data_IF_785113183451
#
_entry.id   IF_785113183451
#
_cell.length_a   1.000
_cell.length_b   1.000
_cell.length_c   1.000
_cell.angle_alpha   90.00
_cell.angle_beta   90.00
_cell.angle_gamma   90.00
#
_symmetry.space_group_name_H-M   'P 1'
#
loop_
_entity.id
_entity.type
_entity.pdbx_description
1 polymer ?
#
# COMPACT_ATOMS: atom_id res chain seq x y z
N UNK A 1 0.78 -22.59 -52.01
CA UNK A 1 1.98 -22.81 -51.27
C UNK A 1 2.08 -23.17 -49.79
N UNK A 2 2.36 -21.93 -49.29
CA UNK A 2 2.15 -21.89 -47.61
C UNK A 2 1.63 -22.50 -46.68
N UNK A 3 0.07 -22.23 -47.31
CA UNK A 3 -1.16 -23.38 -46.44
C UNK A 3 -0.75 -24.85 -46.37
N UNK A 4 0.45 -26.01 -47.86
CA UNK A 4 0.57 -26.75 -47.77
C UNK A 4 1.48 -27.22 -46.73
N UNK A 5 2.71 -26.21 -46.79
CA UNK A 5 3.80 -26.50 -46.05
C UNK A 5 3.98 -25.85 -44.75
N UNK A 6 2.62 -25.04 -44.08
CA UNK A 6 2.13 -24.86 -42.59
C UNK A 6 1.56 -26.10 -42.45
N UNK A 7 0.74 -27.16 -43.19
CA UNK A 7 -0.41 -28.19 -42.65
C UNK A 7 0.95 -28.81 -43.04
N UNK A 8 2.09 -29.16 -43.28
CA UNK A 8 3.18 -30.42 -43.00
C UNK A 8 3.83 -29.55 -41.70
N UNK A 9 4.22 -28.66 -41.74
CA UNK A 9 4.83 -28.06 -40.47
C UNK A 9 4.14 -28.15 -39.35
N UNK A 10 2.26 -28.25 -38.95
CA UNK A 10 1.85 -28.73 -38.20
C UNK A 10 1.98 -30.19 -37.72
N UNK A 11 1.76 -31.37 -38.65
CA UNK A 11 2.25 -32.43 -38.71
C UNK A 11 3.56 -32.34 -37.99
N UNK A 12 4.24 -32.68 -38.04
CA UNK A 12 5.74 -32.67 -37.98
C UNK A 12 5.87 -31.85 -36.22
N UNK A 13 5.52 -30.59 -35.68
CA UNK A 13 5.40 -30.17 -34.38
C UNK A 13 4.28 -30.77 -33.61
N UNK A 14 3.30 -31.50 -34.10
CA UNK A 14 2.53 -32.55 -33.69
C UNK A 14 3.19 -33.50 -33.31
N UNK A 15 3.99 -34.48 -33.91
CA UNK A 15 5.10 -35.73 -33.91
C UNK A 15 5.89 -35.33 -32.74
N UNK A 16 7.20 -34.27 -32.76
CA UNK A 16 7.82 -33.85 -32.39
C UNK A 16 7.40 -33.09 -30.92
N UNK A 17 6.25 -33.00 -30.62
CA UNK A 17 5.56 -31.74 -28.87
C UNK A 17 6.10 -30.76 -29.11
N UNK A 18 6.52 -29.69 -30.53
CA UNK A 18 7.14 -28.48 -30.25
C UNK A 18 5.93 -27.84 -30.27
N UNK A 19 5.40 -27.18 -29.47
CA UNK A 19 4.43 -26.89 -28.63
C UNK A 19 4.56 -25.06 -29.05
N UNK A 20 5.79 -24.67 -29.38
CA UNK A 20 6.07 -22.99 -29.74
C UNK A 20 5.37 -23.12 -31.10
N UNK A 21 6.25 -24.43 -32.13
CA UNK A 21 5.84 -24.10 -33.21
C UNK A 21 3.79 -24.25 -33.92
N UNK A 22 3.40 -24.78 -32.87
CA UNK A 22 2.17 -25.03 -33.02
C UNK A 22 1.29 -23.93 -32.55
N UNK A 23 1.62 -23.16 -31.61
CA UNK A 23 1.39 -21.74 -31.19
C UNK A 23 1.18 -20.54 -32.59
N UNK A 24 2.66 -20.78 -32.47
CA UNK A 24 3.13 -19.53 -33.98
C UNK A 24 1.88 -19.72 -35.29
N UNK A 25 2.00 -21.62 -35.44
CA UNK A 25 0.95 -21.29 -36.99
C UNK A 25 -0.60 -21.32 -36.32
N UNK A 26 -0.88 -21.85 -35.22
CA UNK A 26 -1.89 -21.34 -35.04
C UNK A 26 -2.13 -19.76 -35.10
N UNK A 27 -1.10 -18.80 -34.22
CA UNK A 27 -1.86 -17.68 -34.50
C UNK A 27 -1.51 -16.83 -36.25
N UNK A 28 -0.82 -17.85 -37.02
CA UNK A 28 -0.33 -17.06 -38.54
C UNK A 28 -1.64 -17.35 -38.93
N UNK A 29 -2.14 -18.58 -38.75
CA UNK A 29 -3.27 -19.07 -39.32
C UNK A 29 -5.24 -18.32 -38.88
N UNK A 30 -4.76 -17.64 -37.85
CA UNK A 30 -5.89 -17.15 -36.55
C UNK A 30 -6.47 -18.38 -36.90
N UNK A 31 -6.55 -19.81 -36.41
CA UNK A 31 -7.15 -20.28 -35.67
C UNK A 31 -7.32 -20.65 -34.04
N UNK A 32 -8.21 -20.12 -33.66
CA UNK A 32 -7.86 -20.43 -32.02
C UNK A 32 -8.96 -21.59 -31.32
N UNK A 33 -10.00 -21.93 -32.66
CA UNK A 33 -10.48 -23.29 -32.15
C UNK A 33 -9.66 -24.42 -32.06
N UNK A 34 -8.46 -24.64 -32.97
CA UNK A 34 -7.00 -25.48 -32.77
C UNK A 34 -6.52 -25.49 -31.72
N UNK A 35 -6.09 -24.24 -31.31
CA UNK A 35 -5.19 -23.57 -30.47
C UNK A 35 -6.02 -23.95 -28.80
N UNK A 36 -7.32 -23.61 -28.89
CA UNK A 36 -7.68 -24.48 -27.73
C UNK A 36 -7.94 -25.56 -27.66
N UNK A 37 -7.98 -26.57 -28.73
CA UNK A 37 -7.85 -27.61 -28.46
C UNK A 37 -6.98 -28.27 -28.38
N UNK A 38 -5.54 -27.90 -28.37
CA UNK A 38 -3.91 -27.82 -27.95
C UNK A 38 -4.16 -27.58 -26.64
N UNK A 39 -4.22 -26.71 -25.85
CA UNK A 39 -4.53 -26.00 -24.80
C UNK A 39 -4.82 -27.23 -23.31
N UNK A 40 -6.28 -27.82 -23.95
CA UNK A 40 -7.18 -28.79 -23.22
C UNK A 40 -5.99 -30.15 -23.32
N UNK A 41 -5.51 -30.74 -24.62
CA UNK A 41 -4.88 -31.88 -24.84
C UNK A 41 -3.53 -31.87 -24.45
N UNK A 42 -2.87 -31.20 -24.06
CA UNK A 42 -1.28 -31.15 -24.11
C UNK A 42 -1.30 -30.56 -21.88
N UNK A 43 -2.26 -29.46 -21.94
CA UNK A 43 -2.30 -29.08 -20.75
C UNK A 43 -0.96 -28.15 -20.15
N UNK A 44 -0.57 -28.11 -19.22
CA UNK A 44 0.00 -27.49 -18.13
C UNK A 44 1.22 -27.12 -19.25
N UNK A 45 1.91 -28.22 -19.49
CA UNK A 45 3.69 -27.84 -20.51
C UNK A 45 2.90 -27.02 -21.96
N UNK A 46 1.55 -27.02 -22.12
CA UNK A 46 1.57 -25.81 -23.28
C UNK A 46 0.95 -24.98 -22.84
N UNK A 47 0.62 -24.97 -22.21
CA UNK A 47 -0.13 -23.45 -20.52
C UNK A 47 1.70 -22.72 -20.52
N UNK A 48 2.72 -23.37 -20.04
CA UNK A 48 3.95 -22.53 -19.67
C UNK A 48 4.67 -21.40 -21.48
N UNK A 49 4.63 -22.77 -22.50
CA UNK A 49 5.02 -22.17 -23.29
C UNK A 49 4.12 -21.23 -23.99
N UNK A 50 2.84 -21.35 -23.73
CA UNK A 50 1.72 -20.24 -24.51
C UNK A 50 1.87 -18.85 -23.50
N UNK A 51 1.91 -19.51 -22.33
CA UNK A 51 2.29 -17.95 -21.64
C UNK A 51 3.58 -17.24 -21.88
N UNK A 52 4.33 -17.63 -21.89
CA UNK A 52 6.22 -17.19 -21.92
C UNK A 52 5.66 -16.26 -23.80
N UNK A 53 4.84 -17.17 -24.89
CA UNK A 53 4.85 -16.78 -25.83
C UNK A 53 4.31 -15.17 -25.74
N UNK A 54 2.91 -15.13 -25.01
CA UNK A 54 2.23 -14.03 -25.01
C UNK A 54 2.54 -13.15 -24.06
N UNK A 55 3.11 -13.33 -22.82
CA UNK A 55 4.32 -12.10 -22.97
C UNK A 55 5.36 -11.33 -23.66
N UNK A 56 6.09 -12.50 -24.79
CA UNK A 56 7.00 -11.84 -25.85
C UNK A 56 6.03 -10.95 -26.33
N UNK A 57 4.63 -10.99 -26.82
CA UNK A 57 3.69 -10.47 -27.77
C UNK A 57 2.86 -9.31 -26.74
N UNK A 58 3.40 -9.01 -25.90
CA UNK A 58 2.71 -8.23 -24.60
C UNK A 58 0.87 -8.13 -24.86
N UNK A 59 0.56 -9.73 -25.57
CA UNK A 59 -0.87 -9.91 -25.62
C UNK A 59 -1.40 -10.83 -24.68
N UNK A 60 -0.89 -10.85 -23.27
CA UNK A 60 -1.34 -11.55 -22.26
C UNK A 60 -3.03 -11.95 -21.82
N UNK A 61 -3.59 -10.73 -21.89
CA UNK A 61 -4.51 -9.82 -22.22
C UNK A 61 -6.15 -11.67 -22.68
N UNK A 62 -5.29 -12.18 -24.05
CA UNK A 62 -6.13 -13.55 -24.11
C UNK A 62 -6.31 -14.14 -23.29
N UNK A 63 -5.68 -14.42 -22.81
CA UNK A 63 -5.86 -15.73 -21.54
C UNK A 63 -6.99 -15.06 -21.01
N UNK A 64 -7.30 -13.95 -20.81
CA UNK A 64 -8.51 -13.48 -19.99
C UNK A 64 -9.86 -13.51 -20.65
N UNK A 65 -9.54 -13.88 -22.18
CA UNK A 65 -11.19 -13.35 -23.28
C UNK A 65 -11.87 -14.63 -22.95
N UNK A 66 -13.03 -14.75 -23.00
CA UNK A 66 -14.42 -15.98 -22.34
C UNK A 66 -13.59 -17.70 -22.95
N UNK A 67 -13.55 -17.70 -24.21
CA UNK A 67 -13.25 -18.75 -25.01
C UNK A 67 -11.92 -19.42 -24.17
N UNK A 68 -10.57 -18.84 -23.95
CA UNK A 68 -9.52 -19.60 -22.83
C UNK A 68 -9.95 -19.66 -21.70
N UNK A 69 -10.24 -18.56 -20.74
CA UNK A 69 -10.95 -18.19 -19.64
C UNK A 69 -11.17 -19.51 -18.90
N UNK A 70 -12.41 -20.04 -19.39
CA UNK A 70 -13.56 -20.82 -19.27
C UNK A 70 -12.80 -22.47 -19.32
N UNK A 71 -11.44 -22.54 -19.86
CA UNK A 71 -10.96 -23.80 -20.11
C UNK A 71 -10.04 -24.28 -18.80
N UNK A 72 -10.19 -25.90 -17.98
CA UNK A 72 -10.19 -26.16 -16.92
C UNK A 72 -8.30 -25.99 -17.08
N UNK A 73 -7.32 -26.21 -17.87
CA UNK A 73 -6.35 -26.21 -17.81
C UNK A 73 -5.62 -24.37 -17.68
N UNK A 74 -6.21 -23.47 -18.39
CA UNK A 74 -6.19 -22.30 -18.00
C UNK A 74 -6.55 -21.86 -16.68
N UNK A 75 -7.85 -22.35 -16.53
CA UNK A 75 -8.13 -22.08 -15.12
C UNK A 75 -7.08 -22.72 -13.92
N UNK A 76 -6.78 -23.66 -14.45
CA UNK A 76 -5.53 -24.66 -13.12
C UNK A 76 -4.31 -24.07 -13.24
N UNK A 77 -3.59 -23.57 -14.75
CA UNK A 77 -2.03 -22.61 -14.78
C UNK A 77 -2.24 -20.97 -13.82
N UNK A 78 -3.93 -20.70 -14.23
CA UNK A 78 -3.92 -19.36 -14.08
C UNK A 78 -3.53 -19.40 -12.05
N UNK A 79 -4.35 -20.38 -11.85
CA UNK A 79 -4.45 -20.57 -10.15
C UNK A 79 -2.62 -20.66 -9.58
N UNK A 80 -2.63 -21.56 -10.38
CA UNK A 80 -1.18 -21.86 -10.07
C UNK A 80 -0.08 -20.50 -10.04
N UNK A 81 -0.62 -19.50 -10.13
CA UNK A 81 0.18 -18.42 -10.36
C UNK A 81 0.24 -17.10 -9.63
N UNK A 82 0.46 -16.86 -8.23
CA UNK A 82 -0.23 -15.88 -7.23
C UNK A 82 -0.28 -14.31 -7.80
N UNK A 83 -0.08 -14.20 -8.68
CA UNK A 83 -0.80 -12.90 -9.67
C UNK A 83 -2.05 -12.70 -10.27
N UNK A 84 -2.67 -13.88 -10.79
CA UNK A 84 -3.72 -14.67 -11.03
C UNK A 84 -4.35 -15.19 -10.44
N UNK A 85 -4.51 -16.06 -9.41
CA UNK A 85 -5.23 -16.64 -8.54
C UNK A 85 -6.40 -15.92 -8.04
N UNK A 86 -6.32 -15.10 -7.87
CA UNK A 86 -7.71 -13.98 -7.28
C UNK A 86 -8.77 -14.11 -8.11
N UNK A 87 -8.09 -14.12 -9.62
CA UNK A 87 -9.39 -14.11 -10.57
C UNK A 87 -10.11 -15.20 -11.10
N UNK A 88 -9.65 -16.43 -10.75
CA UNK A 88 -10.23 -17.47 -10.81
C UNK A 88 -10.71 -17.64 -9.56
N UNK A 89 -10.22 -17.60 -8.53
CA UNK A 89 -11.65 -17.33 -7.08
C UNK A 89 -12.45 -16.47 -7.18
N UNK A 90 -12.44 -15.44 -8.02
CA UNK A 90 -13.64 -15.02 -7.71
C UNK A 90 -14.43 -15.25 -9.27
N UNK A 91 -13.88 -16.28 -10.15
CA UNK A 91 -14.85 -16.87 -11.21
C UNK A 91 -15.68 -17.75 -10.44
N UNK A 92 -14.86 -18.69 -9.42
CA UNK A 92 -15.46 -19.58 -8.64
C UNK A 92 -16.88 -19.17 -7.35
N UNK A 93 -16.42 -18.35 -7.37
CA UNK A 93 -17.07 -17.55 -6.17
C UNK A 93 -16.79 -17.66 -5.08
N UNK A 94 -15.52 -17.94 -4.56
CA UNK A 94 -14.39 -18.22 -3.58
C UNK A 94 -13.67 -16.49 -3.60
N UNK A 95 -14.81 -15.72 -3.14
CA UNK A 95 -14.59 -14.14 -2.43
C UNK A 95 -13.99 -13.96 -1.63
N UNK A 96 -13.80 -15.16 -0.39
CA UNK A 96 -12.24 -14.61 0.68
C UNK A 96 -11.51 -15.33 0.49
N UNK A 97 -10.81 -16.34 -0.26
CA UNK A 97 -9.59 -17.07 -1.40
C UNK A 97 -9.50 -15.45 -2.21
N UNK A 98 -9.78 -14.89 -3.12
CA UNK A 98 -9.57 -14.10 -3.35
C UNK A 98 -9.30 -12.84 -2.84
N UNK A 99 -9.96 -11.95 -1.91
CA UNK A 99 -9.43 -11.41 -0.93
C UNK A 99 -8.49 -11.14 -0.38
N UNK A 100 -7.69 -12.82 -0.03
CA UNK A 100 -6.62 -12.70 0.98
C UNK A 100 -5.65 -12.68 -0.43
N UNK A 101 -5.58 -13.38 -1.46
CA UNK A 101 -4.71 -13.52 -2.47
C UNK A 101 -4.21 -12.18 -3.05
N UNK A 102 -5.25 -11.57 -3.08
CA UNK A 102 -4.86 -9.70 -3.41
C UNK A 102 -4.34 -9.12 -2.66
N UNK A 103 -4.39 -9.38 -1.10
CA UNK A 103 -4.20 -8.34 -0.14
C UNK A 103 -2.04 -8.81 -0.11
N UNK A 104 -2.07 -10.17 -0.22
CA UNK A 104 -0.58 -10.94 0.17
C UNK A 104 -0.03 -10.37 -1.77
N UNK A 105 -1.18 -9.62 -2.71
CA UNK A 105 0.01 -9.14 -3.70
C UNK A 105 0.82 -8.70 -3.61
N UNK A 106 2.74 -8.61 -3.93
CA UNK A 106 3.50 -7.39 -4.13
C UNK A 106 3.17 -6.68 -5.34
N UNK A 107 3.10 -5.13 -4.91
CA UNK A 107 3.02 -4.52 -6.32
C UNK A 107 4.37 -3.29 -5.69
N UNK A 108 4.30 -3.05 -7.36
CA UNK A 108 5.54 -2.01 -7.19
C UNK A 108 5.18 -0.29 -7.07
N UNK A 109 4.01 -0.17 -7.35
CA UNK A 109 3.37 1.05 -7.85
C UNK A 109 2.18 1.41 -6.67
N UNK A 110 1.81 2.61 -6.50
CA UNK A 110 0.58 2.79 -5.63
C UNK A 110 -0.63 2.87 -6.65
N UNK A 111 -0.99 3.12 -7.98
CA UNK A 111 -1.72 3.02 -8.32
C UNK A 111 -2.11 1.40 -8.70
N UNK A 112 -1.24 0.15 -8.57
CA UNK A 112 -1.75 -1.50 -8.66
C UNK A 112 -1.85 -1.90 -7.55
N UNK A 113 -1.44 -0.90 -6.21
CA UNK A 113 -1.79 -0.91 -4.89
C UNK A 113 -2.99 -0.69 -4.84
N UNK A 114 -3.75 0.22 -5.32
CA UNK A 114 -5.18 1.31 -4.52
C UNK A 114 -5.74 -0.02 -5.50
N UNK A 115 -5.46 -0.44 -6.81
CA UNK A 115 -6.77 -0.88 -7.45
C UNK A 115 -7.09 -2.78 -7.00
N UNK A 116 -5.69 -3.16 -6.57
CA UNK A 116 -5.38 -4.87 -5.51
C UNK A 116 -6.69 -4.17 -3.62
N UNK A 117 -6.40 -3.31 -3.58
CA UNK A 117 -7.04 -3.05 -2.17
C UNK A 117 -8.38 -3.25 -2.23
N UNK A 118 -8.44 -2.17 -3.46
CA UNK A 118 -10.31 -1.98 -3.80
C UNK A 118 -11.42 -3.30 -3.85
N UNK A 119 -10.35 -4.53 -4.76
CA UNK A 119 -10.67 -5.37 -5.51
C UNK A 119 -10.93 -6.62 -4.16
N UNK A 120 -9.63 -6.25 -3.03
CA UNK A 120 -9.84 -7.37 -2.13
C UNK A 120 -10.82 -6.98 -1.35
N UNK A 121 -11.20 -5.74 -0.83
CA UNK A 121 -12.30 -5.17 -0.70
C UNK A 121 -13.73 -5.71 -1.08
N UNK A 122 -13.62 -5.26 -2.37
CA UNK A 122 -15.36 -5.90 -2.68
C UNK A 122 -15.34 -7.05 -2.77
N UNK A 123 -14.43 -8.05 -3.00
CA UNK A 123 -14.10 -9.43 -3.04
C UNK A 123 -14.18 -9.52 -1.83
N UNK A 124 -14.34 -9.46 -0.17
CA UNK A 124 -13.99 -9.13 1.05
C UNK A 124 -15.39 -8.98 1.87
N UNK A 125 -15.89 -8.03 1.17
CA UNK A 125 -17.95 -7.63 0.79
C UNK A 125 -18.77 -8.66 0.46
N UNK A 126 -18.64 -9.46 -1.17
CA UNK A 126 -18.81 -9.96 -1.27
C UNK A 126 -19.09 -11.85 -0.99
N UNK A 127 -18.03 -11.53 0.25
CA UNK A 127 -17.65 -12.83 1.17
C UNK A 127 -18.88 -13.09 2.12
N UNK A 128 -19.22 -12.07 2.74
CA UNK A 128 -20.12 -11.86 4.06
C UNK A 128 -21.52 -12.26 3.65
N UNK A 129 -22.43 -12.93 2.66
CA UNK A 129 -23.52 -13.26 2.80
C UNK A 129 -23.64 -15.03 3.54
N UNK A 130 -22.33 -15.09 3.87
CA UNK A 130 -23.18 -17.17 4.15
C UNK A 130 -22.95 -17.11 6.06
N UNK A 131 -21.97 -16.28 6.90
CA UNK A 131 -21.73 -16.92 8.49
C UNK A 131 -21.45 -15.61 9.34
N UNK A 132 -22.49 -15.47 9.71
CA UNK A 132 -22.52 -14.20 11.28
C UNK A 132 -21.31 -14.55 11.80
N UNK A 133 -20.40 -16.25 11.81
CA UNK A 133 -19.56 -16.38 12.82
C UNK A 133 -18.39 -16.00 12.81
N UNK A 134 -18.10 -15.10 11.18
CA UNK A 134 -17.02 -14.53 11.06
C UNK A 134 -16.92 -12.74 10.78
N UNK A 135 -18.15 -12.08 11.33
CA UNK A 135 -17.90 -10.84 11.11
C UNK A 135 -16.91 -10.00 11.76
N UNK A 136 -16.22 -10.96 13.20
CA UNK A 136 -15.55 -10.02 13.76
C UNK A 136 -14.48 -9.29 12.92
N UNK A 137 -13.79 -11.47 12.17
CA UNK A 137 -12.77 -11.33 11.54
C UNK A 137 -12.85 -10.16 10.32
N UNK A 138 -14.07 -10.43 9.74
CA UNK A 138 -14.13 -9.59 8.47
C UNK A 138 -14.05 -8.17 9.37
N UNK A 139 -14.52 -7.48 9.85
CA UNK A 139 -14.48 -6.27 10.64
C UNK A 139 -12.95 -6.05 10.69
N UNK A 140 -12.01 -6.90 10.90
CA UNK A 140 -10.58 -6.33 11.20
C UNK A 140 -10.13 -6.40 10.64
N UNK A 141 -10.34 -6.97 9.05
CA UNK A 141 -9.79 -7.39 8.13
C UNK A 141 -9.94 -5.71 7.11
N UNK A 142 -11.39 -5.65 7.07
CA UNK A 142 -11.84 -4.74 6.32
C UNK A 142 -11.37 -3.35 7.21
N UNK A 143 -10.82 -2.72 7.93
CA UNK A 143 -10.04 -1.68 9.03
C UNK A 143 -8.40 -2.14 8.47
N UNK A 144 -8.29 -2.72 8.56
CA UNK A 144 -6.63 -2.71 7.94
C UNK A 144 -7.00 -2.45 6.74
N UNK A 145 -7.66 -3.07 5.47
CA UNK A 145 -7.77 -2.79 4.41
C UNK A 145 -7.80 -0.86 4.00
N UNK A 146 -8.70 -0.67 4.82
CA UNK A 146 -9.06 0.88 5.26
C UNK A 146 -7.74 1.84 5.46
N UNK A 147 -7.23 1.34 6.22
CA UNK A 147 -5.81 1.58 6.93
C UNK A 147 -4.91 1.74 5.32
N UNK A 148 -4.54 0.77 5.07
CA UNK A 148 -3.74 0.66 3.81
C UNK A 148 -4.27 1.42 2.85
N UNK A 149 -5.22 1.73 2.29
CA UNK A 149 -6.38 2.15 1.27
C UNK A 149 -5.70 4.36 2.15
N UNK A 150 -6.03 4.16 2.67
CA UNK A 150 -5.88 5.86 3.68
C UNK A 150 -4.48 6.24 3.83
N UNK A 151 -3.36 4.99 4.09
CA UNK A 151 -2.00 5.45 3.73
C UNK A 151 -1.39 6.06 1.96
N UNK A 152 -1.92 4.94 1.29
CA UNK A 152 -2.18 5.52 -0.24
C UNK A 152 -2.90 6.68 -0.41
N UNK A 153 -3.53 6.72 -0.02
CA UNK A 153 -4.26 8.56 -0.53
C UNK A 153 -3.12 9.30 0.20
N UNK A 154 -3.28 9.20 1.42
CA UNK A 154 -2.05 10.56 2.09
C UNK A 154 -0.76 10.30 1.17
N UNK A 155 -0.29 9.48 0.67
CA UNK A 155 1.02 9.88 -0.52
C UNK A 155 0.66 9.97 -1.56
N UNK A 156 -0.77 9.60 -2.12
CA UNK A 156 -1.39 11.14 -3.44
C UNK A 156 -0.96 12.30 -3.38
N UNK A 157 -1.76 12.29 -2.25
CA UNK A 157 -1.52 13.96 -1.29
C UNK A 157 -0.45 14.70 -1.25
N UNK A 158 -0.27 13.57 -1.07
CA UNK A 158 1.71 14.36 -1.08
C UNK A 158 2.24 14.85 -2.08
N UNK A 159 2.22 13.83 -2.82
CA UNK A 159 2.73 13.97 -4.65
C UNK A 159 1.70 15.03 -5.72
N UNK A 160 1.08 15.49 -4.65
CA UNK A 160 -0.11 16.48 -5.80
C UNK A 160 0.49 17.53 -6.37
N UNK A 161 1.80 17.56 -6.18
CA UNK A 161 2.38 18.46 -7.38
C UNK A 161 2.69 17.92 -8.73
N UNK A 162 2.13 16.27 -9.08
CA UNK A 162 2.93 15.82 -9.97
C UNK A 162 1.37 15.53 -10.95
N UNK A 163 1.39 15.26 -11.73
CA UNK A 163 -0.11 14.55 -12.62
C UNK A 163 0.05 13.81 -11.85
N UNK A 164 -1.79 13.35 -12.22
CA UNK A 164 -2.35 12.02 -11.71
C UNK A 164 -1.64 10.60 -12.50
N UNK A 165 -1.38 10.56 -13.62
CA UNK A 165 -0.76 9.32 -14.46
C UNK A 165 0.66 9.10 -13.69
N UNK A 166 1.33 10.25 -13.37
CA UNK A 166 2.98 9.98 -12.79
C UNK A 166 2.67 10.09 -11.99
N UNK A 167 1.49 10.14 -10.51
CA UNK A 167 1.65 9.83 -9.42
C UNK A 167 0.88 8.62 -8.56
N UNK A 168 -0.01 7.99 -9.70
CA UNK A 168 0.26 6.44 -9.81
C UNK A 168 1.40 5.70 -9.87
N UNK A 169 2.15 6.18 -10.97
CA UNK A 169 3.18 4.87 -11.26
C UNK A 169 4.35 5.12 -10.14
N UNK A 170 4.70 6.10 -9.27
CA UNK A 170 5.48 6.05 -8.05
C UNK A 170 5.42 5.11 -7.60
N UNK A 171 7.01 4.56 -6.82
CA UNK A 171 7.11 3.11 -6.72
C UNK A 171 6.50 3.42 -5.10
N UNK A 172 6.27 2.21 -4.69
CA UNK A 172 5.80 2.14 -2.84
C UNK A 172 6.78 3.02 -1.79
N UNK A 173 6.62 3.12 -1.00
CA UNK A 173 7.41 3.40 0.02
C UNK A 173 6.89 3.37 1.07
N UNK A 174 7.52 3.19 2.11
CA UNK A 174 7.23 2.71 3.82
C UNK A 174 6.34 3.51 4.47
N UNK A 175 5.56 3.43 5.42
CA UNK A 175 5.13 4.74 6.14
C UNK A 175 6.26 5.10 6.83
N UNK A 176 7.15 4.42 7.49
CA UNK A 176 8.31 4.66 8.05
C UNK A 176 8.90 5.75 7.14
N UNK A 177 9.34 5.72 5.88
CA UNK A 177 10.12 6.72 4.86
C UNK A 177 9.13 7.37 4.52
N UNK A 178 7.57 7.15 4.38
CA UNK A 178 7.08 9.06 4.28
C UNK A 178 7.19 9.78 5.62
N UNK A 179 7.37 9.21 6.31
CA UNK A 179 7.20 10.22 8.04
C UNK A 179 8.43 11.13 8.22
N UNK A 180 9.69 10.16 7.52
CA UNK A 180 11.07 10.88 7.60
C UNK A 180 11.20 11.41 6.44
N UNK A 181 10.67 11.09 5.54
CA UNK A 181 10.78 12.29 4.39
C UNK A 181 9.87 13.45 4.57
N UNK A 182 8.79 13.65 5.46
CA UNK A 182 7.80 14.47 5.60
C UNK A 182 8.67 15.62 6.34
N UNK A 183 9.38 15.00 7.58
CA UNK A 183 10.04 15.83 8.58
C UNK A 183 11.58 16.47 7.92
N UNK A 184 12.35 15.50 7.15
CA UNK A 184 13.91 15.88 6.91
C UNK A 184 13.67 16.82 5.69
N UNK A 185 12.61 16.50 4.81
CA UNK A 185 12.90 17.55 3.41
C UNK A 185 12.56 18.34 3.85
N UNK A 186 12.61 19.34 3.19
CA UNK A 186 12.28 21.03 3.21
C UNK A 186 11.53 21.43 2.11
N UNK A 187 11.53 20.34 1.13
CA UNK A 187 11.43 21.09 0.17
C UNK A 187 9.94 20.28 -0.81
N UNK A 188 9.23 21.52 -0.17
CA UNK A 188 7.62 21.09 -0.57
C UNK A 188 6.71 22.62 -0.71
N UNK A 189 5.78 22.56 -0.85
CA UNK A 189 5.35 23.79 -1.05
C UNK A 189 4.00 24.31 0.45
N UNK A 190 3.81 23.29 0.94
CA UNK A 190 3.02 22.95 2.06
C UNK A 190 4.47 23.87 3.30
N UNK A 191 3.61 24.06 4.42
CA UNK A 191 3.86 24.73 5.43
C UNK A 191 4.67 23.36 6.55
N UNK A 192 5.04 24.24 7.58
CA UNK A 192 6.14 23.05 7.84
C UNK A 192 4.74 22.57 9.11
N UNK A 193 3.79 23.13 9.64
CA UNK A 193 2.80 22.42 10.77
C UNK A 193 2.38 21.58 9.53
N UNK A 194 1.70 21.78 8.46
CA UNK A 194 1.28 20.61 7.92
C UNK A 194 2.12 19.72 7.49
N UNK A 195 3.18 19.52 7.63
CA UNK A 195 4.40 18.18 7.06
C UNK A 195 4.26 17.21 8.48
N UNK A 196 4.33 18.26 9.51
CA UNK A 196 3.92 16.93 10.76
C UNK A 196 2.54 16.41 11.30
N UNK A 197 1.40 17.40 10.54
CA UNK A 197 0.24 16.97 10.57
C UNK A 197 -0.15 15.64 10.14
N UNK A 198 0.59 16.11 8.83
CA UNK A 198 0.41 14.98 7.75
C UNK A 198 1.26 13.32 8.36
N UNK A 199 2.51 13.95 8.90
CA UNK A 199 3.47 12.73 9.51
C UNK A 199 2.57 12.16 11.01
N UNK A 200 1.52 12.80 11.21
CA UNK A 200 0.59 12.43 12.61
C UNK A 200 -0.07 11.58 12.77
N UNK A 201 -1.21 11.77 11.25
CA UNK A 201 -2.27 11.17 10.19
C UNK A 201 -1.51 9.62 9.99
N UNK A 202 -0.42 9.78 9.31
CA UNK A 202 0.48 8.76 9.12
C UNK A 202 0.62 7.71 10.35
N UNK A 203 1.10 8.30 11.26
CA UNK A 203 1.76 7.81 12.64
C UNK A 203 0.07 7.18 13.04
N UNK A 204 -0.67 7.44 13.04
CA UNK A 204 -1.93 6.90 13.86
C UNK A 204 -2.93 5.93 13.32
N UNK A 205 -1.88 5.38 11.58
CA UNK A 205 -2.60 4.24 10.76
C UNK A 205 -1.54 3.31 11.39
N UNK A 206 -0.41 3.28 12.01
CA UNK A 206 0.99 2.29 12.38
C UNK A 206 0.59 2.11 13.50
N UNK A 207 -0.49 2.10 14.69
CA UNK A 207 -0.43 2.09 16.33
C UNK A 207 -0.05 0.73 16.28
N UNK A 208 0.14 -0.61 15.58
CA UNK A 208 0.03 -2.14 15.64
C UNK A 208 1.55 -2.26 15.42
N UNK A 209 2.50 -0.95 14.69
CA UNK A 209 3.47 -1.02 14.21
C UNK A 209 4.71 -0.82 15.18
N UNK A 210 5.87 -1.74 15.02
CA UNK A 210 6.86 -2.16 16.25
C UNK A 210 7.65 -0.74 15.69
N UNK A 211 7.70 0.26 14.94
CA UNK A 211 8.28 1.73 14.93
C UNK A 211 7.83 2.77 15.26
N UNK A 212 6.41 2.00 16.23
CA UNK A 212 5.49 3.33 16.05
C UNK A 212 6.00 4.30 16.95
N UNK A 213 6.76 3.64 18.14
CA UNK A 213 7.50 4.94 19.71
C UNK A 213 8.49 5.11 18.78
N UNK A 214 8.82 4.34 18.28
CA UNK A 214 10.54 5.53 17.96
C UNK A 214 9.92 6.60 16.78
N UNK A 215 9.20 6.62 15.81
CA UNK A 215 8.71 7.61 14.92
C UNK A 215 7.78 8.34 15.53
N UNK A 216 6.94 8.03 16.97
CA UNK A 216 6.28 9.12 17.68
C UNK A 216 7.20 9.79 18.13
N UNK A 217 8.70 10.03 18.87
CA UNK A 217 9.65 9.95 19.65
C UNK A 217 10.75 10.91 18.72
N UNK A 218 10.89 10.61 17.32
CA UNK A 218 10.99 11.37 16.17
C UNK A 218 9.98 12.85 15.52
N UNK A 219 8.86 12.71 15.45
CA UNK A 219 8.03 13.34 15.10
C UNK A 219 8.28 14.48 16.35
N UNK A 220 8.18 14.17 17.53
CA UNK A 220 8.42 15.53 18.55
C UNK A 220 9.41 15.93 18.69
N UNK A 221 10.59 15.05 18.65
CA UNK A 221 11.83 15.56 19.02
C UNK A 221 12.33 16.67 18.01
N UNK A 222 11.59 16.12 16.44
CA UNK A 222 12.43 17.21 15.66
C UNK A 222 11.56 18.27 15.27
N UNK A 223 10.28 18.01 15.65
CA UNK A 223 9.44 19.50 16.22
C UNK A 223 9.89 20.70 16.93
N UNK A 224 10.67 19.79 18.34
CA UNK A 224 11.33 20.85 19.18
C UNK A 224 12.75 21.25 18.56
N UNK A 225 13.51 20.71 17.73
CA UNK A 225 14.45 21.01 17.08
C UNK A 225 14.60 22.20 16.12
N UNK A 226 13.33 22.08 15.09
CA UNK A 226 13.30 23.23 14.13
C UNK A 226 12.45 24.28 15.00
N UNK A 227 11.47 24.12 15.99
CA UNK A 227 11.43 25.18 16.43
C UNK A 227 11.28 24.92 18.26
N UNK A 228 12.55 25.72 18.86
CA UNK A 228 12.89 25.09 19.97
C UNK A 228 12.07 26.10 20.89
N UNK A 229 11.65 25.37 22.10
CA UNK A 229 11.00 26.49 23.13
C UNK A 229 11.58 27.53 24.00
N UNK A 230 10.85 28.56 23.99
CA UNK A 230 11.45 29.66 24.43
C UNK A 230 11.49 29.47 26.08
N UNK A 231 12.72 30.41 26.55
CA UNK A 231 12.63 30.15 28.49
C UNK A 231 11.20 31.12 28.66
N UNK A 232 10.84 30.40 29.71
CA UNK A 232 9.86 31.14 30.83
C UNK A 232 10.11 32.34 30.93
N UNK A 233 11.31 32.69 31.47
CA UNK A 233 11.75 33.89 32.01
C UNK A 233 10.88 34.43 33.13
N UNK A 234 11.10 35.85 33.80
CA UNK A 234 9.52 36.42 34.30
C UNK A 234 8.44 37.33 33.85
N UNK A 235 8.16 36.45 32.31
CA UNK A 235 7.31 36.63 31.37
C UNK A 235 6.06 36.01 32.26
N UNK A 236 4.86 37.09 32.38
CA UNK A 236 3.32 36.85 33.50
C UNK A 236 2.56 35.76 32.92
N UNK A 237 3.06 35.09 31.41
CA UNK A 237 2.05 33.63 31.70
C UNK A 237 2.80 32.58 30.64
N UNK A 238 3.96 31.75 31.04
CA UNK A 238 4.57 30.26 30.53
C UNK A 238 3.74 29.81 29.56
N UNK A 239 2.38 29.79 29.41
CA UNK A 239 1.97 29.51 27.93
C UNK A 239 1.20 30.51 27.00
N UNK A 240 1.81 31.90 27.38
CA UNK A 240 1.13 32.81 26.42
C UNK A 240 2.84 32.98 25.04
N UNK A 241 3.99 32.80 25.99
CA UNK A 241 5.41 32.37 25.16
C UNK A 241 6.06 31.35 23.94
N UNK A 242 5.44 30.25 24.41
CA UNK A 242 5.15 29.49 23.71
C UNK A 242 3.71 28.62 23.34
N UNK A 243 2.73 29.50 23.43
CA UNK A 243 1.34 29.36 22.43
C UNK A 243 1.57 28.73 20.85
N UNK A 244 2.24 29.18 20.34
CA UNK A 244 2.59 29.53 19.10
C UNK A 244 3.72 28.78 18.64
N UNK A 245 4.26 27.65 19.16
CA UNK A 245 5.31 27.23 18.90
C UNK A 245 4.69 25.81 18.15
N UNK A 246 5.48 25.55 17.29
CA UNK A 246 5.21 23.97 16.73
C UNK A 246 4.64 22.77 17.04
N UNK A 247 5.47 22.44 18.87
CA UNK A 247 4.45 21.67 19.46
C UNK A 247 2.97 22.28 20.12
N UNK A 248 2.93 23.23 20.56
CA UNK A 248 1.64 23.63 20.75
C UNK A 248 0.57 23.62 19.87
N UNK A 249 0.99 23.57 18.50
CA UNK A 249 0.17 23.76 17.52
C UNK A 249 -0.25 22.26 17.25
N UNK A 250 0.82 21.62 17.16
CA UNK A 250 0.68 19.82 16.92
C UNK A 250 -0.46 19.34 18.21
N UNK A 251 -0.26 19.79 19.10
CA UNK A 251 -1.02 19.45 20.62
C UNK A 251 -2.47 19.94 19.97
N UNK A 252 -2.46 20.87 19.96
CA UNK A 252 -4.06 21.68 19.49
C UNK A 252 -4.52 20.93 18.27
N UNK A 253 -3.71 20.29 17.13
CA UNK A 253 -3.82 19.62 16.28
C UNK A 253 -4.55 18.25 16.94
N UNK A 254 -4.07 17.32 17.39
CA UNK A 254 -4.35 16.02 17.85
C UNK A 254 -5.17 16.31 18.81
N UNK A 255 -5.61 17.60 19.35
CA UNK A 255 -6.49 16.77 20.27
C UNK A 255 -8.32 17.58 19.03
N UNK A 256 -7.64 18.81 18.39
CA UNK A 256 -9.02 18.85 17.35
C UNK A 256 -9.21 17.73 16.62
N UNK A 257 -8.45 16.86 16.17
CA UNK A 257 -8.68 15.52 15.05
C UNK A 257 -8.83 14.17 16.00
N UNK A 258 -9.07 14.53 16.96
CA UNK A 258 -9.45 13.00 18.55
C UNK A 258 -8.21 12.21 17.85
N UNK A 259 -6.94 12.37 17.87
CA UNK A 259 -5.66 11.52 17.44
C UNK A 259 -5.52 11.06 18.88
N UNK A 260 -5.82 11.76 19.86
CA UNK A 260 -5.50 11.33 21.28
C UNK A 260 -5.37 9.57 21.69
N UNK A 261 -6.77 8.90 20.66
CA UNK A 261 -7.35 7.86 21.03
C UNK A 261 -6.03 6.81 20.67
N UNK A 262 -5.03 7.31 19.43
CA UNK A 262 -3.96 6.36 19.84
C UNK A 262 -2.81 6.11 20.06
N UNK A 263 -2.55 7.21 21.22
CA UNK A 263 -1.65 7.54 22.05
C UNK A 263 -0.42 7.84 21.53
N UNK A 264 -0.83 8.96 20.34
CA UNK A 264 0.48 9.65 19.87
C UNK A 264 1.10 10.60 20.64
N UNK A 265 1.18 11.31 21.36
CA UNK A 265 1.24 11.97 22.34
C UNK A 265 2.32 11.22 23.25
N UNK A 266 3.61 11.52 22.86
CA UNK A 266 4.83 10.57 23.84
C UNK A 266 4.39 11.22 25.17
N UNK A 267 5.02 10.23 26.43
CA UNK A 267 4.86 11.13 27.88
C UNK A 267 6.15 11.62 28.01
N UNK A 268 5.91 12.88 28.36
CA UNK A 268 7.42 14.16 29.01
C UNK A 268 8.85 13.12 28.85
N UNK A 269 8.79 12.61 30.43
CA UNK A 269 9.64 11.92 30.62
C UNK A 269 10.59 11.11 29.53
N UNK A 270 9.74 10.39 28.83
CA UNK A 270 10.74 9.01 27.20
C UNK A 270 10.44 10.86 25.88
N UNK A 271 10.23 11.29 26.36
CA UNK A 271 10.23 12.68 25.05
C UNK A 271 12.00 13.38 25.48
N UNK A 272 11.68 13.71 26.91
CA UNK A 272 13.39 14.51 26.99
C UNK A 272 14.61 13.22 27.33
N UNK A 273 14.12 12.15 27.38
CA UNK A 273 14.81 11.02 27.44
C UNK A 273 15.14 10.72 25.86
N UNK A 274 14.47 11.33 24.80
CA UNK A 274 15.16 10.89 23.06
C UNK A 274 16.74 11.19 23.05
N UNK A 275 17.00 10.25 22.04
CA UNK A 275 18.53 10.30 21.77
C UNK A 275 18.81 11.81 20.81
N UNK A 276 17.73 12.48 20.39
CA UNK A 276 17.71 12.84 19.33
C UNK A 276 17.74 14.54 20.46
N UNK A 277 17.76 14.85 21.72
CA UNK A 277 16.98 15.57 22.59
C UNK A 277 18.41 16.14 23.93
N UNK A 278 19.20 15.16 23.46
CA UNK A 278 20.03 14.81 24.38
C UNK A 278 20.73 16.06 24.98
N UNK A 279 21.43 17.61 24.17
CA UNK A 279 21.54 19.02 23.88
C UNK A 279 20.78 19.27 24.99
N UNK A 280 19.66 19.05 24.97
CA UNK A 280 18.35 19.77 25.82
C UNK A 280 18.22 19.46 27.16
N UNK A 281 19.06 18.24 27.59
CA UNK A 281 18.33 17.44 28.58
C UNK A 281 19.09 18.21 30.01
N UNK A 282 19.65 19.05 29.73
CA UNK A 282 20.71 19.29 31.07
C UNK A 282 20.05 21.05 31.28
N UNK A 283 19.11 21.37 30.28
CA UNK A 283 18.45 22.96 30.10
C UNK A 283 17.08 23.27 31.14
N UNK A 284 17.67 23.44 32.51
CA UNK A 284 16.18 23.97 33.23
C UNK A 284 15.15 24.48 32.73
N UNK A 285 15.50 25.68 32.11
CA UNK A 285 14.59 26.46 31.05
C UNK A 285 13.93 25.67 30.15
N UNK A 286 14.30 24.59 29.35
CA UNK A 286 14.11 23.74 28.63
C UNK A 286 12.73 22.72 29.19
N UNK A 287 13.14 22.62 30.33
CA UNK A 287 12.54 21.54 31.52
C UNK A 287 11.33 22.53 31.37
N UNK A 288 11.37 23.70 32.18
CA UNK A 288 10.31 24.30 32.61
C UNK A 288 9.21 24.77 31.44
N UNK A 289 9.26 24.74 30.54
CA UNK A 289 8.71 25.60 29.39
C UNK A 289 8.57 24.00 28.27
N UNK A 290 8.79 22.83 29.07
CA UNK A 290 8.37 21.89 27.88
C UNK A 290 7.39 21.42 29.39
N UNK A 291 7.33 21.11 30.60
CA UNK A 291 6.61 21.19 31.65
C UNK A 291 5.54 21.62 31.46
N UNK A 292 5.27 23.23 31.19
CA UNK A 292 4.49 23.84 31.02
C UNK A 292 3.37 23.64 29.88
N UNK A 293 3.77 23.10 28.80
CA UNK A 293 3.11 22.84 27.38
C UNK A 293 2.06 21.29 28.06
N UNK A 294 3.15 20.47 28.45
CA UNK A 294 2.44 19.34 28.53
C UNK A 294 0.97 19.56 30.06
N UNK A 295 1.42 20.38 30.73
CA UNK A 295 0.45 20.94 31.85
C UNK A 295 -1.17 21.59 31.33
N UNK A 296 -0.32 22.37 30.11
CA UNK A 296 -1.68 22.74 29.58
C UNK A 296 -2.45 21.70 28.60
N UNK A 297 -1.94 20.86 28.02
CA UNK A 297 -2.73 19.77 27.09
C UNK A 297 -3.57 19.27 28.00
N UNK A 298 -3.16 18.83 29.51
CA UNK A 298 -4.20 18.19 30.66
C UNK A 298 -4.93 19.05 30.80
N UNK A 299 -5.33 20.52 30.91
CA UNK A 299 -6.31 21.32 31.64
C UNK A 299 -7.25 21.53 29.97
N UNK A 300 -6.66 21.33 28.86
CA UNK A 300 -7.77 22.19 28.36
C UNK A 300 -8.67 20.84 27.50
#
# INVERSE_FOLDING_TARGET
VKLKELSKGKQLAEEFEDYQSLIEICDELKDSEQLRTYIEQYGDKFMVVFDEYLRSKSALSVLFQKEYFDLKSVQRYLKSKPEFAWMVDIKNRDYEHASLSTLQLVTETIGKRQTLLAISKFALLASSHNEIRNAEAIKLRLRFIENEENLCQQRLDLLSNLDEGERLKQPLISAKDMIKNLILKKNTSQSLLQHYCSALKILSQMETNPDFDQLRLFIFAQAILVDPLKPIGNSADPLSCNAKTLLSQLFDYIKHENLDKYNIIPSREKLQSSNELISFQNNHDFQEALSAIYSSLLTR
#
